data_IF_208778934801
#
_entry.id   IF_208778934801
#
_cell.length_a   1.000
_cell.length_b   1.000
_cell.length_c   1.000
_cell.angle_alpha   90.00
_cell.angle_beta   90.00
_cell.angle_gamma   90.00
#
_symmetry.space_group_name_H-M   'P 1'
#
loop_
_entity.id
_entity.type
_entity.pdbx_description
1 polymer ?
#
# COMPACT_ATOMS: atom_id res chain seq x y z
N UNK A 1 4.24 13.43 27.14
CA UNK A 1 4.84 14.26 26.47
C UNK A 1 3.86 14.46 25.37
N UNK A 2 3.31 15.75 24.92
CA UNK A 2 2.35 16.18 23.84
C UNK A 2 2.12 16.05 22.74
N UNK A 3 1.00 15.23 22.37
CA UNK A 3 0.91 15.15 20.80
C UNK A 3 1.26 16.14 19.49
N UNK A 4 0.85 17.82 20.08
CA UNK A 4 1.32 18.77 19.02
C UNK A 4 2.47 19.29 18.66
N UNK A 5 3.36 18.40 18.74
CA UNK A 5 4.82 18.71 18.86
C UNK A 5 5.37 18.19 17.18
N UNK A 6 4.97 16.94 17.00
CA UNK A 6 5.32 16.01 16.02
C UNK A 6 4.88 16.38 14.49
N UNK A 7 3.54 17.50 14.51
CA UNK A 7 2.92 17.72 13.56
C UNK A 7 3.62 18.89 13.17
N UNK A 8 4.60 19.61 13.98
CA UNK A 8 5.11 20.90 13.59
C UNK A 8 6.91 20.40 12.34
N UNK A 9 7.07 19.11 12.83
CA UNK A 9 9.12 19.16 12.21
C UNK A 9 9.22 18.79 10.53
N UNK A 10 7.82 18.12 10.38
CA UNK A 10 7.90 18.04 8.92
C UNK A 10 6.91 19.57 7.51
N UNK A 11 6.79 20.47 8.38
CA UNK A 11 6.58 21.47 7.78
C UNK A 11 7.50 22.40 6.74
N UNK A 12 8.53 22.68 7.47
CA UNK A 12 10.05 22.99 7.11
C UNK A 12 10.82 22.78 6.08
N UNK A 13 10.36 23.13 4.52
CA UNK A 13 10.59 22.64 3.41
C UNK A 13 9.95 22.96 2.14
N UNK A 14 9.75 23.58 1.99
CA UNK A 14 8.95 24.38 0.36
C UNK A 14 8.96 26.02 0.30
N UNK A 15 10.38 26.39 -0.09
CA UNK A 15 10.46 27.66 -0.76
C UNK A 15 10.40 27.75 -2.16
N UNK A 16 9.20 28.26 -2.51
CA UNK A 16 8.98 28.86 -3.44
C UNK A 16 9.86 29.98 -4.39
N UNK A 17 10.99 29.65 -5.15
CA UNK A 17 11.25 30.87 -6.17
C UNK A 17 10.41 31.64 -6.96
N UNK A 18 9.54 32.69 -6.36
CA UNK A 18 8.86 33.68 -7.52
C UNK A 18 9.86 34.35 -8.57
N UNK A 19 10.31 34.21 -9.42
CA UNK A 19 10.80 35.03 -10.80
C UNK A 19 10.09 35.91 -11.11
N UNK A 20 10.03 37.17 -10.88
CA UNK A 20 9.32 38.25 -11.12
C UNK A 20 9.80 38.77 -12.40
N UNK A 21 8.77 38.77 -13.43
CA UNK A 21 9.28 39.82 -15.15
C UNK A 21 8.57 40.89 -14.74
N UNK A 22 9.16 41.77 -14.89
CA UNK A 22 8.90 43.35 -15.19
C UNK A 22 8.63 43.35 -16.92
N UNK A 23 7.61 44.09 -17.78
CA UNK A 23 7.23 44.53 -18.73
C UNK A 23 7.63 45.74 -18.50
N UNK A 24 8.12 46.41 -19.04
CA UNK A 24 8.13 47.98 -19.31
C UNK A 24 7.56 48.25 -20.77
N UNK A 25 6.19 49.18 -20.33
CA UNK A 25 5.59 49.50 -21.02
C UNK A 25 5.81 51.27 -21.63
N UNK A 26 6.72 51.43 -23.03
CA UNK A 26 6.71 52.42 -23.81
C UNK A 26 5.71 53.14 -24.46
N UNK A 27 5.36 54.39 -24.24
CA UNK A 27 4.33 55.30 -24.66
C UNK A 27 4.89 56.29 -25.98
N UNK A 28 4.01 55.95 -27.43
CA UNK A 28 4.25 56.98 -28.23
C UNK A 28 3.12 57.48 -29.12
N UNK A 29 2.60 58.52 -28.60
CA UNK A 29 1.54 59.45 -29.16
C UNK A 29 0.99 59.35 -31.19
N UNK A 30 0.46 59.43 -31.57
CA UNK A 30 -0.06 59.55 -32.97
C UNK A 30 -1.44 59.99 -33.31
N UNK A 31 -1.50 61.47 -32.70
CA UNK A 31 -3.14 61.99 -33.28
C UNK A 31 -3.21 61.36 -35.20
N UNK A 32 -4.52 62.23 -35.11
CA UNK A 32 -5.46 62.21 -36.34
C UNK A 32 -6.55 61.79 -37.16
N UNK A 33 -7.19 61.71 -37.07
CA UNK A 33 -8.28 62.99 -37.50
C UNK A 33 -9.42 62.58 -37.85
N UNK A 34 -11.11 62.89 -37.33
CA UNK A 34 -12.15 63.39 -38.01
C UNK A 34 -12.56 62.74 -38.96
N UNK A 35 -13.95 62.69 -38.98
CA UNK A 35 -15.40 62.91 -39.68
C UNK A 35 -15.50 61.90 -41.42
N UNK A 36 -16.97 61.62 -41.18
CA UNK A 36 -17.66 61.69 -41.84
C UNK A 36 -18.96 60.71 -41.84
N UNK A 37 -19.70 61.56 -41.23
CA UNK A 37 -21.07 61.36 -41.15
C UNK A 37 -22.23 60.76 -41.65
N UNK A 38 -23.45 60.51 -41.15
CA UNK A 38 -24.53 60.21 -41.33
C UNK A 38 -25.35 59.52 -42.90
N UNK A 39 -26.39 59.06 -42.31
CA UNK A 39 -27.61 58.29 -43.28
C UNK A 39 -27.30 57.18 -44.23
N UNK A 40 -28.41 56.18 -43.21
CA UNK A 40 -29.43 55.49 -44.31
C UNK A 40 -30.13 54.67 -43.50
N UNK A 41 -31.74 55.56 -42.40
CA UNK A 41 -32.44 55.20 -42.44
C UNK A 41 -33.31 53.46 -42.70
N UNK A 42 -33.84 52.68 -41.86
CA UNK A 42 -34.87 52.07 -42.17
C UNK A 42 -34.93 50.80 -43.17
N UNK A 43 -34.83 49.37 -43.02
CA UNK A 43 -35.83 48.53 -43.31
C UNK A 43 -35.72 47.38 -42.40
N UNK A 44 -37.26 46.87 -41.90
CA UNK A 44 -37.91 46.04 -41.52
C UNK A 44 -37.41 44.98 -40.56
N UNK A 45 -38.42 44.92 -39.41
CA UNK A 45 -38.95 44.19 -38.12
C UNK A 45 -39.00 42.46 -39.15
N UNK A 46 -38.25 41.83 -39.17
CA UNK A 46 -38.84 40.48 -38.99
C UNK A 46 -38.12 39.71 -38.21
N UNK A 47 -39.41 39.86 -37.16
CA UNK A 47 -38.97 38.80 -35.81
C UNK A 47 -39.22 37.25 -36.22
N UNK A 48 -38.11 36.92 -36.34
CA UNK A 48 -38.25 35.04 -36.43
C UNK A 48 -37.87 34.58 -34.83
N UNK A 49 -38.85 34.61 -34.26
CA UNK A 49 -38.87 33.80 -33.32
C UNK A 49 -38.41 32.33 -33.52
N UNK A 50 -37.03 32.45 -33.68
CA UNK A 50 -36.36 31.22 -33.43
C UNK A 50 -36.76 30.42 -32.09
N UNK A 51 -37.09 29.36 -31.42
CA UNK A 51 -37.25 28.65 -31.12
C UNK A 51 -35.92 28.04 -29.77
N UNK A 52 -35.26 28.77 -29.09
CA UNK A 52 -34.02 28.69 -28.52
C UNK A 52 -34.25 27.28 -27.37
N UNK A 53 -33.94 25.70 -29.02
CA UNK A 53 -34.08 24.68 -27.93
C UNK A 53 -32.80 24.85 -26.77
N UNK A 54 -33.61 25.40 -25.50
CA UNK A 54 -32.46 24.50 -24.80
C UNK A 54 -31.97 23.89 -24.45
N UNK A 55 -31.11 22.91 -24.92
CA UNK A 55 -30.05 21.84 -24.87
C UNK A 55 -29.85 21.68 -23.02
N UNK A 56 -30.73 21.00 -22.72
CA UNK A 56 -30.41 20.36 -20.99
C UNK A 56 -29.10 19.57 -21.85
N UNK A 57 -27.69 20.84 -21.12
CA UNK A 57 -26.70 19.95 -20.86
C UNK A 57 -26.76 18.94 -19.65
N UNK A 58 -27.65 17.65 -20.05
CA UNK A 58 -27.45 16.68 -18.96
C UNK A 58 -26.01 17.05 -18.28
N UNK A 59 -26.05 17.31 -16.75
CA UNK A 59 -24.63 17.44 -16.40
C UNK A 59 -24.54 15.51 -16.54
N UNK A 60 -23.73 15.38 -17.34
CA UNK A 60 -22.93 13.74 -17.01
C UNK A 60 -22.05 14.01 -15.89
N UNK A 61 -22.86 13.56 -14.84
CA UNK A 61 -21.39 12.95 -13.83
C UNK A 61 -20.79 12.03 -14.26
N UNK A 62 -19.82 12.32 -14.31
CA UNK A 62 -18.25 11.24 -14.40
C UNK A 62 -18.51 10.69 -13.18
N UNK A 63 -18.92 9.53 -12.97
CA UNK A 63 -18.85 8.72 -11.68
C UNK A 63 -17.51 7.75 -12.24
N UNK A 64 -16.13 8.18 -11.69
CA UNK A 64 -15.39 7.97 -11.68
C UNK A 64 -15.11 6.93 -10.67
N UNK A 65 -15.42 5.59 -11.27
CA UNK A 65 -15.35 4.42 -10.57
C UNK A 65 -14.15 3.57 -9.84
N UNK A 66 -13.06 3.74 -9.27
CA UNK A 66 -12.12 3.56 -8.88
C UNK A 66 -12.17 1.96 -9.49
N UNK A 67 -11.10 1.34 -10.32
CA UNK A 67 -10.52 -0.13 -9.95
C UNK A 67 -10.21 -0.53 -9.03
N UNK A 68 -10.83 -1.53 -8.51
CA UNK A 68 -10.22 -2.02 -7.37
C UNK A 68 -9.61 -3.52 -7.10
N UNK A 69 -8.04 -3.14 -7.00
CA UNK A 69 -7.34 -4.61 -7.34
C UNK A 69 -6.97 -5.43 -5.92
N UNK A 70 -7.36 -6.34 -6.47
CA UNK A 70 -7.04 -7.58 -4.92
C UNK A 70 -6.03 -8.30 -5.41
N UNK A 71 -4.60 -8.55 -5.01
CA UNK A 71 -4.02 -10.14 -4.59
C UNK A 71 -4.09 -11.08 -4.18
N UNK A 72 -4.32 -12.09 -4.72
CA UNK A 72 -4.39 -13.18 -4.48
C UNK A 72 -3.20 -14.82 -4.45
N UNK A 73 -3.14 -15.04 -3.00
CA UNK A 73 -2.01 -16.04 -3.32
C UNK A 73 -3.22 -17.64 -3.04
N UNK A 74 -3.06 -18.35 -3.92
CA UNK A 74 -3.70 -19.76 -4.22
C UNK A 74 -2.58 -20.66 -3.34
N UNK A 75 -2.21 -21.32 -2.84
CA UNK A 75 -2.01 -22.71 -1.90
C UNK A 75 -2.22 -23.79 -2.02
N UNK A 76 -1.67 -24.72 -2.61
CA UNK A 76 -2.45 -26.69 -2.40
C UNK A 76 -2.13 -26.74 -0.55
N UNK A 77 -2.82 -27.63 -0.66
CA UNK A 77 -2.24 -28.86 1.06
C UNK A 77 -0.99 -28.61 1.32
N UNK A 78 -0.28 -28.94 0.76
CA UNK A 78 1.30 -28.20 1.73
C UNK A 78 2.08 -26.96 1.59
N UNK A 79 0.97 -25.81 1.28
CA UNK A 79 1.15 -24.44 1.37
C UNK A 79 2.10 -24.06 0.14
N UNK A 80 2.08 -24.95 -1.32
CA UNK A 80 3.26 -24.39 -2.29
C UNK A 80 2.19 -23.59 -3.02
N UNK A 81 2.83 -22.27 -3.38
CA UNK A 81 1.67 -21.61 -3.96
C UNK A 81 1.25 -22.23 -6.05
N UNK A 82 0.07 -21.66 -6.20
CA UNK A 82 -0.54 -22.68 -7.08
C UNK A 82 -1.04 -21.18 -8.85
N UNK A 83 0.06 -21.70 -9.11
CA UNK A 83 0.12 -20.19 -10.51
C UNK A 83 -0.31 -21.09 -11.43
N UNK A 84 -0.97 -21.97 -11.83
CA UNK A 84 -1.89 -22.77 -12.82
C UNK A 84 -3.38 -22.32 -13.00
N UNK A 85 -4.21 -21.88 -12.26
CA UNK A 85 -5.36 -21.19 -12.03
C UNK A 85 -6.23 -20.01 -13.21
N UNK A 86 -6.90 -20.05 -14.20
CA UNK A 86 -7.58 -19.76 -14.58
C UNK A 86 -8.79 -18.31 -14.09
N UNK A 87 -8.91 -17.45 -14.58
CA UNK A 87 -9.63 -16.29 -14.41
C UNK A 87 -11.39 -17.01 -13.80
N UNK A 88 -11.63 -18.03 -14.78
CA UNK A 88 -12.99 -19.12 -14.51
C UNK A 88 -13.17 -19.68 -12.72
N UNK A 89 -11.76 -20.17 -12.20
CA UNK A 89 -12.03 -20.73 -10.93
C UNK A 89 -11.81 -19.77 -10.34
N UNK A 90 -12.37 -18.50 -10.23
CA UNK A 90 -12.24 -17.03 -9.51
C UNK A 90 -13.46 -16.57 -9.08
N UNK A 91 -14.45 -16.67 -7.94
CA UNK A 91 -15.24 -15.92 -7.55
C UNK A 91 -15.10 -14.98 -6.53
N UNK A 92 -15.34 -13.96 -7.00
CA UNK A 92 -14.98 -12.68 -6.07
C UNK A 92 -16.47 -11.95 -5.67
N UNK A 93 -16.36 -11.90 -4.01
CA UNK A 93 -17.61 -11.23 -3.61
C UNK A 93 -17.37 -9.36 -2.56
N UNK A 94 -18.02 -8.09 -2.90
CA UNK A 94 -17.93 -7.52 -2.13
C UNK A 94 -19.18 -7.58 -1.63
N UNK A 95 -19.06 -7.41 0.07
CA UNK A 95 -20.17 -7.35 1.05
C UNK A 95 -21.31 -8.56 0.66
N UNK A 96 -20.82 -9.45 0.77
CA UNK A 96 -21.55 -10.66 0.13
C UNK A 96 -21.87 -10.58 -1.34
N UNK A 97 -22.00 -9.52 -2.29
CA UNK A 97 -22.52 -8.98 -3.76
C UNK A 97 -21.12 -9.93 -4.49
N UNK A 98 -21.95 -10.50 -5.59
CA UNK A 98 -20.74 -11.08 -6.80
C UNK A 98 -20.75 -9.66 -7.52
N UNK A 99 -19.20 -9.60 -7.98
CA UNK A 99 -18.61 -8.58 -8.36
C UNK A 99 -18.29 -9.30 -9.92
N UNK A 100 -18.39 -8.90 -10.93
CA UNK A 100 -17.89 -8.97 -11.77
C UNK A 100 -16.03 -8.76 -12.24
N UNK A 101 -15.49 -9.60 -12.68
CA UNK A 101 -13.93 -9.77 -12.65
C UNK A 101 -13.45 -8.22 -14.07
N UNK A 102 -13.03 -7.46 -13.99
CA UNK A 102 -12.49 -6.40 -14.99
C UNK A 102 -11.50 -7.06 -15.70
N UNK A 103 -9.95 -7.06 -15.20
CA UNK A 103 -8.72 -7.43 -15.11
C UNK A 103 -8.98 -8.55 -14.05
N UNK A 104 -8.11 -9.91 -14.68
CA UNK A 104 -7.43 -10.93 -14.66
C UNK A 104 -5.87 -11.15 -14.83
N UNK A 105 -5.23 -10.84 -13.68
CA UNK A 105 -3.69 -11.54 -14.33
C UNK A 105 -2.77 -12.35 -13.82
N UNK A 106 -2.07 -13.06 -14.29
CA UNK A 106 -1.24 -13.94 -13.50
C UNK A 106 0.02 -13.54 -13.02
N UNK A 107 0.85 -13.65 -12.57
CA UNK A 107 2.00 -13.08 -12.18
C UNK A 107 2.09 -11.10 -12.42
N UNK A 108 1.65 -10.73 -11.28
CA UNK A 108 1.93 -9.12 -11.49
C UNK A 108 3.02 -8.55 -12.10
N UNK A 109 3.46 -7.82 -12.96
CA UNK A 109 4.36 -7.03 -13.73
C UNK A 109 4.51 -5.76 -12.22
N UNK A 110 3.50 -5.46 -11.58
CA UNK A 110 3.51 -4.13 -11.06
C UNK A 110 4.35 -4.05 -10.38
N UNK A 111 5.33 -2.53 -9.81
CA UNK A 111 6.53 -2.72 -9.19
C UNK A 111 5.83 -3.05 -7.76
N UNK A 112 7.03 -3.76 -7.02
CA UNK A 112 6.86 -4.14 -5.66
C UNK A 112 7.65 -3.26 -4.79
N UNK A 113 6.97 -2.87 -3.67
CA UNK A 113 7.23 -1.69 -2.85
C UNK A 113 7.73 -2.60 -1.64
N UNK A 114 8.54 -2.73 -0.68
CA UNK A 114 8.37 -3.88 0.33
C UNK A 114 8.94 -2.53 1.44
N UNK A 115 8.59 -2.69 2.52
CA UNK A 115 8.58 -2.22 4.13
C UNK A 115 9.36 -3.33 4.89
N UNK A 116 10.48 -3.69 4.59
CA UNK A 116 10.67 -4.64 5.66
C UNK A 116 11.40 -4.04 6.92
N UNK A 117 10.68 -4.47 7.84
CA UNK A 117 10.68 -4.00 9.84
C UNK A 117 11.23 -4.79 10.44
N UNK A 118 12.37 -4.49 10.80
CA UNK A 118 13.55 -5.55 12.21
C UNK A 118 13.41 -5.25 13.32
N UNK A 119 12.88 -6.08 14.33
CA UNK A 119 13.05 -5.82 15.68
C UNK A 119 14.38 -6.10 16.00
N UNK A 120 14.60 -4.91 17.04
CA UNK A 120 15.88 -4.91 17.50
C UNK A 120 15.44 -4.62 19.02
N UNK A 121 15.17 -4.85 19.39
CA UNK A 121 14.80 -5.61 21.01
C UNK A 121 15.84 -6.25 21.94
N UNK A 122 15.78 -6.01 22.97
CA UNK A 122 16.96 -7.21 23.63
C UNK A 122 16.52 -8.52 23.69
N UNK A 123 15.66 -9.08 23.25
CA UNK A 123 14.82 -10.12 23.10
C UNK A 123 14.93 -10.91 21.97
N UNK A 124 15.66 -10.26 20.75
CA UNK A 124 16.21 -10.91 19.13
C UNK A 124 17.90 -10.40 19.29
N UNK A 125 18.47 -9.83 20.63
CA UNK A 125 19.90 -9.59 20.04
C UNK A 125 21.08 -10.52 19.94
N UNK A 126 20.51 -11.48 20.55
CA UNK A 126 21.15 -12.92 19.79
C UNK A 126 21.29 -13.55 18.51
N UNK A 127 20.47 -13.15 18.07
CA UNK A 127 19.95 -13.82 16.66
C UNK A 127 19.70 -12.91 15.44
N UNK A 128 20.11 -11.26 15.99
CA UNK A 128 19.79 -10.11 15.08
C UNK A 128 21.31 -10.32 14.50
N UNK A 129 22.48 -10.52 14.14
CA UNK A 129 23.63 -11.16 13.59
C UNK A 129 23.02 -11.55 12.10
N UNK A 130 21.92 -13.21 12.32
CA UNK A 130 21.69 -13.90 11.58
C UNK A 130 20.40 -13.47 10.73
N UNK A 131 19.53 -12.76 11.22
CA UNK A 131 18.55 -12.06 10.99
C UNK A 131 18.98 -11.19 10.12
N UNK A 132 19.69 -10.24 9.99
CA UNK A 132 20.22 -9.13 9.09
C UNK A 132 20.70 -10.11 7.98
N UNK A 133 21.71 -11.16 8.04
CA UNK A 133 22.30 -11.47 7.33
C UNK A 133 21.20 -12.27 6.22
N UNK A 134 20.02 -12.99 6.71
CA UNK A 134 18.90 -13.47 5.93
C UNK A 134 18.02 -12.09 5.40
N UNK A 135 18.19 -10.82 5.91
CA UNK A 135 17.15 -9.68 5.41
C UNK A 135 18.10 -9.24 4.31
N UNK A 136 19.45 -9.45 4.05
CA UNK A 136 20.53 -9.17 2.87
C UNK A 136 20.48 -10.35 1.63
N UNK A 137 19.92 -11.54 2.20
CA UNK A 137 19.58 -12.14 1.21
C UNK A 137 17.99 -12.35 0.64
N UNK A 138 16.86 -12.16 1.63
CA UNK A 138 15.91 -12.02 0.73
C UNK A 138 15.99 -10.37 -0.06
N UNK A 139 16.35 -9.48 0.45
CA UNK A 139 16.67 -8.29 -0.37
C UNK A 139 17.16 -8.50 -1.77
N UNK A 140 18.40 -9.42 -1.82
CA UNK A 140 19.07 -9.84 -3.10
C UNK A 140 18.32 -10.90 -3.99
N UNK A 141 17.02 -11.39 -3.06
CA UNK A 141 16.28 -12.79 -3.99
C UNK A 141 15.05 -11.90 -4.73
N UNK A 142 14.65 -11.08 -3.92
CA UNK A 142 13.16 -10.88 -4.13
C UNK A 142 13.46 -9.20 -5.30
N UNK A 143 14.49 -8.26 -5.33
CA UNK A 143 13.77 -7.20 -5.78
C UNK A 143 14.70 -7.42 -7.34
N UNK A 144 14.06 -6.73 -8.24
CA UNK A 144 13.95 -6.55 -9.73
C UNK A 144 14.70 -4.75 -9.84
N UNK A 145 14.84 -4.61 -10.65
CA UNK A 145 15.34 -3.36 -10.86
C UNK A 145 13.71 -2.03 -10.77
N UNK A 146 12.59 -2.02 -11.25
CA UNK A 146 11.24 -2.01 -10.78
C UNK A 146 11.34 -1.47 -9.61
N UNK A 147 11.34 -2.83 -8.57
CA UNK A 147 10.82 -2.67 -6.88
C UNK A 147 11.88 -1.35 -6.37
N UNK A 148 11.11 -1.27 -4.90
CA UNK A 148 11.73 -0.91 -4.16
C UNK A 148 11.96 -1.26 -2.83
N UNK A 149 12.88 -1.86 -1.62
CA UNK A 149 12.95 -1.67 -0.86
C UNK A 149 13.25 -0.72 0.52
N UNK A 150 12.22 -1.05 1.51
CA UNK A 150 12.77 -0.03 3.15
C UNK A 150 13.37 -0.98 3.86
N UNK A 151 13.89 -0.23 4.79
CA UNK A 151 14.75 -1.05 5.72
C UNK A 151 14.18 -0.02 7.39
N UNK A 152 13.85 -0.89 8.38
CA UNK A 152 13.21 -0.13 8.97
C UNK A 152 13.95 -0.62 10.16
N UNK A 153 14.44 -0.17 11.37
CA UNK A 153 14.64 -0.94 12.48
C UNK A 153 13.52 -0.56 13.27
N UNK A 154 13.10 -1.27 14.85
CA UNK A 154 12.26 -1.10 15.72
C UNK A 154 12.54 -1.44 16.91
N UNK A 155 12.53 -0.77 17.63
CA UNK A 155 12.85 -0.99 18.95
C UNK A 155 11.85 0.01 20.14
N UNK A 156 12.51 0.65 21.18
CA UNK A 156 11.53 1.86 21.61
C UNK A 156 11.01 2.99 20.85
N UNK A 157 12.01 3.14 19.50
CA UNK A 157 11.57 4.06 18.58
C UNK A 157 11.70 3.31 16.90
N UNK A 158 10.74 3.69 16.04
CA UNK A 158 11.27 3.14 14.90
C UNK A 158 12.08 4.00 13.63
N UNK A 159 12.74 3.40 13.18
CA UNK A 159 14.10 4.26 12.47
C UNK A 159 13.90 3.71 10.74
N UNK A 160 13.43 4.39 10.20
CA UNK A 160 14.25 4.49 8.69
C UNK A 160 15.57 4.30 8.23
N UNK A 161 16.41 2.91 8.21
CA UNK A 161 17.63 3.06 8.18
C UNK A 161 18.07 2.87 6.33
N UNK A 162 16.79 2.75 5.61
CA UNK A 162 17.03 2.72 4.55
C UNK A 162 15.89 3.25 3.56
N UNK A 163 15.71 4.46 3.01
CA UNK A 163 14.48 4.77 2.14
C UNK A 163 14.52 3.59 1.03
N UNK A 164 13.02 3.92 0.20
CA UNK A 164 12.67 2.96 -0.71
C UNK A 164 14.05 2.82 -1.56
N UNK A 165 14.50 1.67 -1.95
CA UNK A 165 15.88 1.56 -2.97
C UNK A 165 15.50 -0.02 -4.24
N UNK A 166 16.06 0.26 -5.05
CA UNK A 166 16.29 -1.28 -5.50
C UNK A 166 17.99 -1.44 -5.30
N UNK A 167 18.79 -0.50 -4.86
CA UNK A 167 20.16 -0.45 -4.69
C UNK A 167 20.68 -1.21 -3.25
N UNK A 168 21.03 -2.28 -4.11
CA UNK A 168 21.45 -3.61 -3.02
C UNK A 168 22.60 -2.50 -1.85
N UNK A 169 23.76 -2.24 -2.81
CA UNK A 169 24.70 -1.46 -1.86
C UNK A 169 23.91 -0.64 -0.77
N UNK A 170 23.19 0.32 -0.65
CA UNK A 170 22.32 1.38 0.04
C UNK A 170 21.94 0.17 1.02
N UNK A 171 21.31 -0.48 0.55
CA UNK A 171 20.76 -1.50 1.40
C UNK A 171 21.21 -2.22 2.68
N UNK A 172 22.46 -2.75 2.21
CA UNK A 172 23.49 -3.40 3.08
C UNK A 172 24.26 -2.42 3.93
N UNK A 173 24.62 -0.86 2.87
CA UNK A 173 24.85 0.01 3.93
C UNK A 173 24.36 0.21 5.44
N UNK A 174 23.23 0.13 4.84
CA UNK A 174 21.72 0.70 5.65
C UNK A 174 21.60 -0.31 6.80
N UNK A 175 21.41 -1.61 6.53
CA UNK A 175 21.55 -3.24 7.70
C UNK A 175 23.34 -2.77 8.35
N UNK A 176 23.84 -2.19 8.23
CA UNK A 176 24.81 -2.56 8.55
C UNK A 176 25.25 -1.35 10.15
N UNK A 177 24.42 -0.68 9.82
CA UNK A 177 24.00 0.51 10.72
C UNK A 177 23.39 0.14 11.68
N UNK A 178 22.24 -1.14 11.89
CA UNK A 178 21.44 -1.49 12.83
C UNK A 178 22.04 -1.97 13.78
N UNK A 179 21.38 -1.08 15.06
CA UNK A 179 21.89 -1.78 16.49
C UNK A 179 20.70 -1.83 17.14
N UNK A 180 21.08 -3.06 18.09
CA UNK A 180 20.26 -3.30 19.29
C UNK A 180 19.36 -1.99 19.89
N UNK A 181 18.44 -2.35 20.55
CA UNK A 181 17.27 -1.51 21.90
C UNK A 181 17.26 -2.07 22.77
N UNK A 182 15.87 -1.47 23.23
CA UNK A 182 15.72 -2.51 24.41
C UNK A 182 14.43 -2.75 24.70
N UNK A 183 12.64 -2.05 23.65
CA UNK A 183 11.42 -2.77 23.96
C UNK A 183 11.19 -2.85 22.37
N UNK A 184 10.03 -2.93 22.88
CA UNK A 184 9.51 -2.90 21.02
C UNK A 184 8.12 -2.44 21.15
N UNK A 185 8.16 -1.49 19.98
CA UNK A 185 7.39 -0.36 19.17
C UNK A 185 7.08 -1.15 18.20
N UNK A 186 5.93 -2.41 18.04
CA UNK A 186 5.73 -3.11 17.33
C UNK A 186 4.24 -2.53 16.51
N UNK A 187 3.46 -1.80 17.09
CA UNK A 187 2.27 -1.14 16.57
C UNK A 187 3.17 0.07 15.39
N UNK A 188 3.60 0.91 15.95
CA UNK A 188 4.50 1.87 15.58
C UNK A 188 5.24 1.46 14.63
N UNK A 189 5.69 0.65 14.02
CA UNK A 189 6.21 0.17 13.11
C UNK A 189 5.74 -0.23 11.79
N UNK A 190 4.12 -1.04 12.25
CA UNK A 190 3.29 -1.34 11.22
C UNK A 190 2.50 0.07 11.09
N UNK A 191 2.07 1.15 11.73
CA UNK A 191 2.03 1.88 11.11
C UNK A 191 2.91 2.97 10.44
N UNK A 192 3.84 3.39 10.91
CA UNK A 192 5.06 4.02 9.85
C UNK A 192 5.17 3.94 8.39
N UNK A 193 5.34 2.08 8.85
CA UNK A 193 5.73 1.25 7.77
C UNK A 193 4.14 1.57 6.33
N UNK A 194 3.35 1.53 6.63
CA UNK A 194 2.38 1.28 6.46
C UNK A 194 2.34 2.62 5.79
N UNK A 195 2.10 3.69 6.20
CA UNK A 195 1.42 5.16 5.87
C UNK A 195 2.76 5.68 5.19
N UNK A 196 4.09 5.07 5.15
CA UNK A 196 5.21 5.16 4.24
C UNK A 196 4.82 4.29 3.03
N UNK A 197 4.24 2.91 2.85
CA UNK A 197 4.06 2.17 1.82
C UNK A 197 2.53 3.06 0.81
N UNK A 198 1.76 3.97 2.03
CA UNK A 198 0.69 4.02 1.21
C UNK A 198 0.97 5.42 0.23
N UNK A 199 1.93 5.78 0.11
CA UNK A 199 2.49 6.86 -1.18
C UNK A 199 3.02 6.01 -2.19
N UNK A 200 3.30 4.62 -2.24
CA UNK A 200 3.89 4.41 -3.21
C UNK A 200 2.69 3.31 -4.20
N UNK A 201 3.44 3.25 -5.28
CA UNK A 201 2.71 2.58 -6.60
C UNK A 201 2.91 1.10 -6.31
N UNK A 202 1.48 0.66 -7.21
CA UNK A 202 2.00 -1.00 -7.49
C UNK A 202 1.25 -2.13 -6.12
N UNK A 203 2.57 -2.77 -6.16
CA UNK A 203 2.39 -4.15 -4.93
C UNK A 203 3.16 -3.63 -3.63
N UNK A 204 2.04 -3.35 -2.35
CA UNK A 204 2.86 -2.82 -1.19
C UNK A 204 2.47 -3.88 0.09
N UNK A 205 3.84 -4.03 0.10
CA UNK A 205 3.75 -5.20 1.21
C UNK A 205 5.20 -4.88 2.60
N UNK A 206 4.49 -5.50 3.69
CA UNK A 206 5.83 -5.36 4.46
C UNK A 206 5.92 -6.23 4.69
N UNK A 207 7.01 -6.51 5.52
CA UNK A 207 7.52 -7.66 6.06
C UNK A 207 8.01 -7.63 7.64
N UNK A 208 7.49 -7.92 8.99
CA UNK A 208 7.82 -7.75 9.88
C UNK A 208 8.58 -9.00 10.73
N UNK A 209 10.01 -9.01 11.10
CA UNK A 209 10.77 -9.87 11.70
C UNK A 209 10.65 -9.36 13.43
N UNK A 210 9.93 -10.31 14.02
CA UNK A 210 9.96 -9.95 16.20
C UNK A 210 10.00 -11.09 16.58
N UNK A 211 10.16 -11.07 17.63
CA UNK A 211 9.90 -12.35 18.46
C UNK A 211 9.07 -12.28 19.61
N UNK A 212 8.19 -11.10 19.74
CA UNK A 212 7.24 -10.41 20.76
C UNK A 212 6.46 -9.64 20.52
N UNK A 213 5.31 -9.31 21.27
CA UNK A 213 4.27 -8.28 21.23
C UNK A 213 5.17 -6.59 21.57
N UNK A 214 3.75 -6.03 21.64
CA UNK A 214 4.11 -5.21 21.64
C UNK A 214 4.16 -4.39 23.37
N UNK A 215 5.19 -3.90 23.18
CA UNK A 215 5.82 -3.21 24.98
C UNK A 215 5.49 -1.59 24.96
N UNK A 216 4.96 -0.85 23.85
CA UNK A 216 5.78 0.60 24.05
C UNK A 216 5.52 1.87 23.06
N UNK A 217 4.56 0.89 22.09
CA UNK A 217 3.91 1.80 21.00
C UNK A 217 2.78 2.63 21.44
N UNK A 218 3.03 3.84 20.78
CA UNK A 218 2.17 4.78 20.84
C UNK A 218 0.51 4.89 20.28
N UNK A 219 0.44 3.98 19.43
CA UNK A 219 -0.63 4.04 18.20
C UNK A 219 -1.09 1.98 19.01
N UNK A 220 -2.55 2.01 18.91
CA UNK A 220 -2.78 0.72 19.47
C UNK A 220 -2.95 -0.13 18.05
N UNK A 221 -3.01 -1.45 18.36
CA UNK A 221 -3.53 -2.77 17.55
C UNK A 221 -4.42 -2.36 15.66
N UNK A 222 -5.79 -1.51 16.52
CA UNK A 222 -6.73 -0.86 15.87
C UNK A 222 -6.00 0.32 14.53
N UNK A 223 -5.77 0.86 15.16
CA UNK A 223 -4.85 2.04 14.05
C UNK A 223 -3.80 1.30 13.26
N UNK A 224 -2.95 0.90 13.87
CA UNK A 224 -2.21 -0.30 12.91
C UNK A 224 -2.82 -1.01 11.66
N UNK A 225 -3.32 -1.59 12.26
CA UNK A 225 -4.55 -2.47 11.56
C UNK A 225 -5.09 -1.55 10.21
N UNK A 226 -5.49 -0.36 10.50
CA UNK A 226 -6.47 0.21 9.84
C UNK A 226 -5.12 1.12 8.95
N UNK A 227 -4.28 1.89 9.32
CA UNK A 227 -3.32 1.85 8.39
C UNK A 227 -2.56 0.89 7.75
N UNK A 228 -2.48 0.12 7.61
CA UNK A 228 -1.88 -1.12 6.61
C UNK A 228 -3.45 -1.49 5.58
N UNK A 229 -4.60 -1.41 6.43
CA UNK A 229 -5.58 -1.25 5.17
C UNK A 229 -5.73 -0.28 3.99
N UNK A 230 -5.97 0.78 4.86
CA UNK A 230 -5.60 2.27 4.23
C UNK A 230 -4.39 1.87 3.10
N UNK A 231 -3.47 1.97 3.68
CA UNK A 231 -2.36 1.77 2.57
C UNK A 231 -2.56 0.67 1.42
N UNK A 232 -3.40 -0.36 1.68
CA UNK A 232 -3.77 -1.52 1.24
C UNK A 232 -2.44 -2.53 0.66
N UNK A 233 -1.62 -2.19 2.03
CA UNK A 233 -0.33 -3.16 2.26
C UNK A 233 -0.42 -4.73 2.71
N UNK A 234 -0.13 -5.61 2.21
CA UNK A 234 -0.28 -7.18 2.28
C UNK A 234 1.34 -7.36 3.38
N UNK A 235 0.18 -7.93 4.57
CA UNK A 235 1.60 -8.14 5.95
C UNK A 235 2.15 -8.97 6.22
N UNK A 236 3.44 -9.51 5.89
CA UNK A 236 3.90 -10.77 6.87
C UNK A 236 4.63 -10.61 7.47
N UNK A 237 4.28 -11.49 8.52
CA UNK A 237 5.08 -11.95 9.59
C UNK A 237 5.95 -13.09 9.83
N UNK A 238 7.03 -12.42 9.89
CA UNK A 238 8.08 -14.58 10.78
C UNK A 238 8.18 -13.58 12.35
N UNK A 239 7.96 -14.72 12.55
CA UNK A 239 7.77 -14.75 14.36
C UNK A 239 9.04 -15.58 14.62
N UNK A 240 9.80 -15.32 15.57
CA UNK A 240 11.28 -15.99 15.60
C UNK A 240 10.87 -16.58 17.26
N UNK A 241 10.82 -17.81 17.57
CA UNK A 241 10.47 -18.40 18.46
C UNK A 241 12.11 -18.41 18.97
N UNK A 242 12.66 -18.15 20.30
CA UNK A 242 13.77 -18.85 21.01
C UNK A 242 13.86 -20.18 21.28
N UNK A 243 14.49 -21.04 20.85
CA UNK A 243 15.09 -22.52 21.53
C UNK A 243 14.83 -22.64 22.75
N UNK A 244 15.04 -21.56 23.89
CA UNK A 244 15.20 -21.32 24.93
C UNK A 244 14.09 -21.46 25.78
N UNK A 245 12.77 -20.42 24.98
CA UNK A 245 11.70 -19.93 26.04
C UNK A 245 10.10 -20.63 25.58
N UNK A 246 10.99 -22.01 26.30
CA UNK A 246 9.41 -22.16 26.40
C UNK A 246 8.75 -21.89 28.02
N UNK A 247 8.90 -20.89 28.71
CA UNK A 247 8.42 -20.22 29.78
C UNK A 247 8.32 -18.54 29.61
N UNK A 248 7.89 -18.33 28.74
CA UNK A 248 6.94 -17.12 29.07
C UNK A 248 6.96 -16.41 27.54
N UNK A 249 6.34 -17.39 26.84
CA UNK A 249 6.00 -17.07 25.32
C UNK A 249 4.72 -15.85 25.27
N UNK A 250 5.09 -14.87 24.18
CA UNK A 250 4.10 -13.35 24.35
C UNK A 250 2.74 -13.96 22.90
N UNK A 251 2.46 -14.83 23.96
CA UNK A 251 1.03 -15.68 22.55
C UNK A 251 0.09 -14.34 22.54
N UNK A 252 -0.07 -13.22 23.00
CA UNK A 252 -0.81 -12.66 22.97
C UNK A 252 -0.24 -11.43 21.54
N UNK A 253 0.93 -10.64 21.36
CA UNK A 253 1.73 -10.07 20.61
C UNK A 253 1.53 -11.02 19.14
N UNK A 254 1.88 -12.55 19.72
CA UNK A 254 2.03 -13.73 18.41
C UNK A 254 0.25 -13.46 17.47
N UNK A 255 -0.54 -13.44 18.17
CA UNK A 255 -2.03 -13.94 17.80
C UNK A 255 -2.54 -12.39 17.10
N UNK A 256 -1.56 -11.15 17.81
CA UNK A 256 -1.43 -9.90 16.49
C UNK A 256 -0.95 -9.68 15.89
N UNK A 257 0.33 -10.65 15.57
CA UNK A 257 1.23 -10.72 14.21
C UNK A 257 0.07 -11.46 12.95
N UNK A 258 -0.62 -12.37 13.72
CA UNK A 258 -1.42 -13.60 12.90
C UNK A 258 -2.45 -12.73 12.56
N UNK A 259 -3.30 -11.91 13.21
CA UNK A 259 -4.47 -11.83 12.95
C UNK A 259 -4.36 -10.35 11.93
N UNK A 260 -3.12 -9.66 11.97
CA UNK A 260 -2.89 -8.44 10.86
C UNK A 260 -2.29 -9.31 9.79
N UNK A 261 -1.48 -10.24 9.58
CA UNK A 261 -1.46 -11.00 8.43
C UNK A 261 -2.53 -11.24 7.86
N UNK A 262 -3.30 -12.28 8.56
CA UNK A 262 -4.36 -13.02 7.66
C UNK A 262 -5.45 -11.36 7.34
N UNK A 263 -5.77 -10.56 8.07
CA UNK A 263 -6.58 -9.20 7.81
C UNK A 263 -6.31 -8.74 6.37
N UNK A 264 -4.86 -8.44 6.32
CA UNK A 264 -4.12 -7.72 5.22
C UNK A 264 -4.23 -8.98 3.92
N UNK A 265 -3.96 -9.93 3.81
CA UNK A 265 -4.04 -11.13 2.87
C UNK A 265 -2.58 -11.73 2.46
N UNK A 266 -1.79 -11.57 3.55
CA UNK A 266 -0.53 -11.93 3.70
C UNK A 266 -0.46 -13.19 4.90
N UNK A 267 0.50 -13.75 5.48
CA UNK A 267 0.89 -14.90 6.02
C UNK A 267 1.88 -14.74 6.89
N UNK A 268 1.66 -15.60 7.83
CA UNK A 268 2.91 -15.72 8.80
C UNK A 268 3.75 -16.64 9.31
N UNK A 269 5.00 -16.90 9.56
CA UNK A 269 5.69 -17.85 9.67
C UNK A 269 6.34 -18.29 10.76
N UNK A 270 6.66 -18.93 11.23
CA UNK A 270 7.37 -19.15 12.34
C UNK A 270 9.14 -19.76 11.85
N UNK A 271 10.14 -18.94 12.89
CA UNK A 271 11.38 -19.22 13.13
C UNK A 271 11.83 -19.65 13.90
N UNK A 272 12.62 -21.11 14.41
CA UNK A 272 13.23 -21.43 15.47
C UNK A 272 14.62 -21.02 14.90
N UNK A 273 15.21 -21.19 13.83
CA UNK A 273 16.76 -21.14 13.41
C UNK A 273 17.18 -20.08 12.12
N UNK A 274 18.12 -20.10 12.27
CA UNK A 274 18.24 -19.18 10.24
C UNK A 274 17.71 -20.26 9.18
N UNK A 275 17.99 -21.41 9.14
CA UNK A 275 17.50 -22.18 7.80
C UNK A 275 15.75 -21.96 7.71
N UNK A 276 15.01 -21.83 9.02
CA UNK A 276 13.86 -21.72 9.00
C UNK A 276 13.17 -20.09 8.53
N UNK A 277 14.27 -19.16 9.07
CA UNK A 277 13.90 -17.82 8.91
C UNK A 277 13.92 -17.75 6.65
N UNK A 278 15.69 -18.33 6.55
CA UNK A 278 15.63 -18.20 5.01
C UNK A 278 14.19 -19.01 4.32
N UNK A 279 14.26 -19.96 4.99
CA UNK A 279 12.62 -20.56 4.25
C UNK A 279 11.26 -19.75 4.19
N UNK A 280 11.04 -19.21 5.32
CA UNK A 280 9.97 -18.21 5.19
C UNK A 280 10.14 -17.16 4.58
N UNK A 281 11.53 -16.71 4.29
CA UNK A 281 11.69 -15.42 3.52
C UNK A 281 11.82 -16.01 1.99
N UNK A 282 12.06 -17.76 1.44
CA UNK A 282 11.66 -17.55 0.46
C UNK A 282 10.19 -18.03 -0.32
N UNK A 283 9.80 -18.66 1.05
CA UNK A 283 8.03 -18.68 0.61
C UNK A 283 7.36 -16.94 0.66
N UNK A 284 7.67 -16.22 0.90
CA UNK A 284 7.11 -14.70 0.66
C UNK A 284 7.51 -14.43 -0.44
N UNK A 285 9.10 -14.69 -0.88
CA UNK A 285 9.31 -14.25 -2.65
C UNK A 285 8.60 -15.04 -3.13
N UNK A 286 8.50 -16.53 -3.05
CA UNK A 286 7.39 -16.98 -4.24
C UNK A 286 6.05 -17.07 -4.04
N UNK A 287 5.51 -16.34 -3.11
CA UNK A 287 4.23 -16.30 -3.40
C UNK A 287 4.04 -14.76 -3.46
N UNK A 288 4.85 -14.31 -3.51
CA UNK A 288 4.94 -13.10 -4.32
C UNK A 288 5.36 -12.71 -5.75
N UNK A 289 5.33 -14.08 -5.99
CA UNK A 289 6.03 -13.63 -7.79
C UNK A 289 4.34 -15.00 -8.27
N UNK A 290 4.08 -15.43 -7.33
CA UNK A 290 3.12 -16.62 -8.02
C UNK A 290 1.12 -15.47 -7.71
N UNK A 291 1.22 -14.50 -7.26
CA UNK A 291 0.23 -13.81 -6.85
C UNK A 291 -1.07 -13.90 -7.98
N UNK A 292 -1.57 -13.56 -8.33
CA UNK A 292 -2.64 -13.25 -9.05
C UNK A 292 -3.78 -12.16 -8.64
N UNK A 293 -3.51 -10.97 -9.74
CA UNK A 293 -4.44 -9.83 -9.70
C UNK A 293 -6.07 -10.43 -10.12
N UNK A 294 -6.85 -9.71 -9.28
CA UNK A 294 -8.07 -10.10 -9.44
C UNK A 294 -8.75 -7.98 -9.32
N UNK A 295 -9.10 -8.12 -10.56
CA UNK A 295 -9.87 -6.36 -10.32
C UNK A 295 -10.66 -6.64 -10.99
N UNK A 296 -11.87 -5.23 -10.41
CA UNK A 296 -12.93 -5.34 -10.84
C UNK A 296 -13.71 -3.51 -10.61
N UNK A 297 -14.94 -3.36 -11.01
CA UNK A 297 -15.31 -1.66 -10.62
C UNK A 297 -16.61 -2.02 -9.47
N UNK A 298 -16.33 -1.58 -8.19
CA UNK A 298 -17.62 -1.90 -7.65
C UNK A 298 -18.72 -1.67 -7.81
N UNK A 299 -20.02 -2.34 -7.59
CA UNK A 299 -21.20 -1.91 -7.91
C UNK A 299 -22.14 -1.15 -7.86
N UNK A 300 -21.77 -1.04 -5.68
CA UNK A 300 -22.41 -0.39 -5.09
C UNK A 300 -22.09 0.87 -4.88
N UNK A 301 -22.36 1.56 -4.76
CA UNK A 301 -21.62 3.46 -4.58
C UNK A 301 -21.22 3.26 -2.94
N UNK A 302 -20.33 4.49 -3.01
CA UNK A 302 -19.72 4.59 -1.48
C UNK A 302 -20.13 5.72 -0.88
N UNK A 303 -20.47 5.49 0.68
CA UNK A 303 -19.72 6.61 1.67
C UNK A 303 -18.26 6.67 1.66
N UNK A 304 -18.10 8.17 1.96
CA UNK A 304 -16.50 8.14 2.29
C UNK A 304 -15.90 6.83 3.49
N UNK A 305 -14.67 6.68 3.64
CA UNK A 305 -14.42 5.42 5.17
C UNK A 305 -14.87 4.36 5.56
N UNK A 306 -15.95 4.00 4.67
CA UNK A 306 -16.88 2.53 4.49
C UNK A 306 -15.75 1.21 4.46
N UNK A 307 -15.66 0.50 5.63
CA UNK A 307 -14.84 -0.55 5.31
C UNK A 307 -15.61 -1.64 4.50
N UNK A 308 -15.12 -2.49 3.30
CA UNK A 308 -15.73 -2.76 2.10
C UNK A 308 -14.75 -4.39 2.37
N UNK A 309 -16.25 -5.53 3.14
CA UNK A 309 -15.44 -6.78 2.58
C UNK A 309 -15.18 -7.49 1.50
N UNK A 310 -14.28 -8.06 1.44
CA UNK A 310 -13.63 -8.63 0.13
C UNK A 310 -13.96 -10.54 0.65
N UNK A 311 -14.22 -11.13 0.13
CA UNK A 311 -14.15 -12.35 -0.39
C UNK A 311 -13.53 -13.02 -1.78
N UNK A 312 -12.30 -13.32 -1.57
CA UNK A 312 -12.20 -14.56 -3.21
C UNK A 312 -12.39 -16.09 -2.31
N UNK A 313 -13.20 -16.56 -3.40
CA UNK A 313 -13.32 -18.32 -3.51
C UNK A 313 -13.25 -18.93 -4.64
N UNK A 314 -12.45 -20.64 -4.97
CA UNK A 314 -12.38 -21.05 -5.86
C UNK A 314 -14.06 -21.30 -6.77
N UNK A 315 -13.83 -21.42 -7.45
CA UNK A 315 -15.28 -22.06 -8.25
C UNK A 315 -13.94 -22.72 -8.98
N UNK A 316 -15.17 -24.71 -9.40
CA UNK A 316 -13.95 -25.81 -9.99
C UNK A 316 -12.58 -25.95 -9.95
N UNK A 317 -12.36 -26.11 -9.06
CA UNK A 317 -10.57 -25.89 -8.39
C UNK A 317 -10.15 -27.43 -9.20
N UNK A 318 -9.12 -27.36 -9.26
CA UNK A 318 -8.44 -28.68 -10.11
C UNK A 318 -8.84 -29.74 -9.59
N UNK A 319 -9.18 -30.65 -9.82
CA UNK A 319 -9.55 -32.41 -9.31
C UNK A 319 -8.30 -32.69 -8.22
N UNK A 320 -8.69 -33.34 -7.20
CA UNK A 320 -7.44 -33.83 -6.38
C UNK A 320 -6.87 -32.75 -5.53
N UNK A 321 -6.99 -31.62 -5.11
CA UNK A 321 -6.49 -30.99 -4.24
C UNK A 321 -7.29 -30.24 -3.38
N UNK A 322 -7.01 -29.95 -2.19
CA UNK A 322 -7.15 -28.75 -1.13
C UNK A 322 -6.61 -27.66 -1.50
N UNK A 323 -7.16 -26.79 -1.51
CA UNK A 323 -6.65 -25.29 -2.24
C UNK A 323 -6.77 -24.13 -1.00
N UNK A 324 -6.29 -23.39 -0.34
CA UNK A 324 -6.38 -21.93 0.29
C UNK A 324 -6.04 -20.82 -0.74
N UNK A 325 -7.26 -20.05 -0.06
CA UNK A 325 -7.33 -18.92 -0.89
C UNK A 325 -6.96 -17.53 0.28
N UNK A 326 -6.09 -17.10 -0.22
CA UNK A 326 -5.37 -15.54 0.90
C UNK A 326 -5.36 -14.56 -0.19
N UNK A 327 -6.40 -13.83 0.01
CA UNK A 327 -6.61 -12.43 0.06
C UNK A 327 -7.18 -11.26 1.14
N UNK A 328 -6.53 -10.24 1.43
CA UNK A 328 -7.29 -9.13 2.30
C UNK A 328 -8.35 -9.44 2.55
N UNK A 329 -9.01 -9.10 3.91
CA UNK A 329 -10.43 -9.14 4.26
C UNK A 329 -11.33 -8.03 3.70
N UNK A 330 -10.87 -6.63 3.22
CA UNK A 330 -11.00 -5.75 2.79
C UNK A 330 -10.24 -4.53 2.90
N UNK A 331 -11.03 -3.28 2.51
CA UNK A 331 -10.72 -1.97 2.03
C UNK A 331 -11.05 -1.08 2.81
N UNK A 332 -10.82 0.23 2.80
CA UNK A 332 -11.39 1.64 3.40
C UNK A 332 -11.46 2.42 1.73
N UNK A 333 -12.52 2.38 1.35
CA UNK A 333 -12.76 3.86 0.47
C UNK A 333 -12.22 5.29 0.86
N UNK A 334 -11.75 5.65 -0.01
CA UNK A 334 -11.02 6.88 0.10
C UNK A 334 -11.55 8.16 -0.47
N UNK A 335 -11.68 9.09 0.46
CA UNK A 335 -12.41 10.40 0.00
C UNK A 335 -11.73 11.29 -1.41
N UNK A 336 -12.72 11.03 -2.31
CA UNK A 336 -12.49 11.65 -3.42
C UNK A 336 -12.34 10.41 -4.62
N UNK A 337 -12.46 9.34 -4.35
CA UNK A 337 -11.93 8.33 -5.15
C UNK A 337 -13.74 8.15 -5.88
N UNK A 338 -14.68 9.25 -5.96
CA UNK A 338 -16.20 9.04 -7.05
C UNK A 338 -15.38 9.68 -8.63
#
# INVERSE_FOLDING_TARGET
MNIPQMKREFRASSRESRITTRASCSNRDGRISQLIACLFVCTLLNCTNSPVFAQDAGDTVKVDVKLVNIFVTVTDSHGTPVASLAKENFQLKENGKEQKLAVFSRESELPLSIALSIDTSLSTRKDLPLELASARKFARTILRPQDGLAVYKFSEEVDLMVPFTSDLKKIDAGIDRIRNGSATALYDAVFLGAQALSKRQGRKVMVVITDGGDTVSQVNYKEALRAAQEAEATIYSIIIVPIEASAGRDTGGEHALIQISEDTGGKYYYATSTPQLDDAFRKISDELRTQYLLAYYPTDRYSDSDFRRVQVTLTNPPAGGTYQVHNRAGYYTKKGSW
#
